data_IF_832693365148
#
_entry.id   IF_832693365148
#
_cell.length_a   1.000
_cell.length_b   1.000
_cell.length_c   1.000
_cell.angle_alpha   90.00
_cell.angle_beta   90.00
_cell.angle_gamma   90.00
#
_symmetry.space_group_name_H-M   'P 1'
#
loop_
_entity.id
_entity.type
_entity.pdbx_description
1 polymer ?
#
# COMPACT_ATOMS: atom_id res chain seq x y z
N UNK A 1 23.86 -2.71 -27.01
CA UNK A 1 23.78 -3.46 -25.78
C UNK A 1 22.76 -2.39 -24.73
N UNK A 2 21.68 -3.28 -24.82
CA UNK A 2 20.47 -3.00 -24.17
C UNK A 2 20.66 -2.83 -22.80
N UNK A 3 20.96 -1.77 -22.11
CA UNK A 3 20.95 -2.08 -20.82
C UNK A 3 20.23 -2.32 -19.74
N UNK A 4 20.21 -3.63 -19.48
CA UNK A 4 19.12 -4.54 -18.09
C UNK A 4 19.14 -3.37 -17.06
N UNK A 5 18.46 -1.72 -17.63
CA UNK A 5 17.97 -1.33 -16.07
C UNK A 5 17.29 -2.36 -15.21
N UNK A 6 18.04 -2.38 -14.19
CA UNK A 6 17.58 -3.03 -12.89
C UNK A 6 16.74 -1.79 -12.48
N UNK A 7 15.38 -1.69 -12.73
CA UNK A 7 14.86 -0.38 -12.17
C UNK A 7 14.85 -0.39 -10.67
N UNK A 8 15.33 0.69 -10.42
CA UNK A 8 15.22 1.24 -8.92
C UNK A 8 14.65 1.96 -8.16
N UNK A 9 13.96 1.08 -7.11
CA UNK A 9 12.99 2.32 -6.04
C UNK A 9 13.21 3.38 -6.17
N UNK A 10 12.19 4.10 -6.71
CA UNK A 10 12.61 5.77 -6.98
C UNK A 10 11.56 6.32 -5.87
N UNK A 11 11.76 7.50 -5.52
CA UNK A 11 10.38 8.46 -4.96
C UNK A 11 10.68 9.48 -5.61
N UNK A 12 9.39 9.83 -6.35
CA UNK A 12 9.41 11.21 -7.16
C UNK A 12 9.14 12.44 -6.45
N UNK A 13 8.48 12.30 -5.32
CA UNK A 13 7.95 13.43 -4.91
C UNK A 13 7.70 13.09 -3.53
N UNK A 14 8.13 13.80 -2.33
CA UNK A 14 7.95 13.73 -1.22
C UNK A 14 8.08 14.92 -0.35
N UNK A 15 6.68 14.78 0.40
CA UNK A 15 6.44 15.87 1.43
C UNK A 15 6.83 15.37 3.26
N UNK A 16 7.01 16.11 3.77
CA UNK A 16 7.58 15.32 5.29
C UNK A 16 6.59 15.95 5.79
N UNK A 17 6.38 15.65 7.28
CA UNK A 17 6.01 16.03 8.41
C UNK A 17 4.27 15.38 8.71
N UNK A 18 3.68 15.86 9.68
CA UNK A 18 2.74 14.70 10.16
C UNK A 18 1.56 14.67 9.15
N UNK A 19 1.31 15.06 8.12
CA UNK A 19 1.10 14.51 6.82
C UNK A 19 1.83 14.01 5.75
N UNK A 20 2.51 13.43 5.99
CA UNK A 20 3.85 12.58 5.15
C UNK A 20 3.30 12.26 4.00
N UNK A 21 3.57 12.68 2.62
CA UNK A 21 3.04 11.67 1.49
C UNK A 21 3.85 12.01 -0.03
N UNK A 22 3.83 11.51 -0.68
CA UNK A 22 4.38 11.31 -1.74
C UNK A 22 4.06 10.25 -2.62
N UNK A 23 5.12 10.34 -3.86
CA UNK A 23 4.64 8.94 -5.11
C UNK A 23 6.00 9.10 -5.26
N UNK A 24 5.93 7.53 -6.61
CA UNK A 24 7.52 7.11 -7.34
C UNK A 24 6.72 5.64 -7.48
N UNK A 25 7.82 5.22 -8.17
CA UNK A 25 8.29 3.88 -8.77
C UNK A 25 8.49 2.93 -8.17
N UNK A 26 8.17 1.87 -7.45
CA UNK A 26 8.44 0.40 -7.02
C UNK A 26 9.68 0.13 -8.17
N UNK A 27 10.55 -1.14 -7.83
CA UNK A 27 11.61 -1.49 -8.70
C UNK A 27 10.67 -2.07 -9.86
N UNK A 28 9.90 -2.73 -9.43
CA UNK A 28 9.34 -3.38 -10.65
C UNK A 28 8.74 -2.05 -11.39
N UNK A 29 9.00 -1.11 -11.66
CA UNK A 29 8.37 0.25 -12.53
C UNK A 29 6.55 0.27 -12.13
N UNK A 30 5.95 -0.02 -11.14
CA UNK A 30 4.51 0.29 -10.34
C UNK A 30 4.68 1.31 -9.75
N UNK A 31 3.39 2.27 -10.40
CA UNK A 31 3.22 3.66 -9.87
C UNK A 31 2.69 3.09 -8.49
N UNK A 32 3.19 4.00 -7.08
CA UNK A 32 2.76 3.82 -6.14
C UNK A 32 2.54 5.13 -5.59
N UNK A 33 2.02 5.60 -4.69
CA UNK A 33 1.59 6.68 -3.26
C UNK A 33 1.32 6.31 -2.01
N UNK A 34 1.68 7.01 -1.41
CA UNK A 34 1.80 7.26 -0.57
C UNK A 34 0.99 8.19 0.53
N UNK A 35 0.22 8.25 1.68
CA UNK A 35 -0.12 9.55 2.93
C UNK A 35 -0.09 9.26 4.28
N UNK A 36 -0.37 9.87 4.59
CA UNK A 36 -0.24 9.71 6.90
C UNK A 36 -1.72 10.06 6.62
N UNK A 37 -2.42 9.77 7.14
CA UNK A 37 -3.79 10.27 7.98
C UNK A 37 -3.81 9.63 9.54
N UNK A 38 -3.67 10.75 10.50
CA UNK A 38 -3.60 10.49 12.09
C UNK A 38 -2.69 9.86 12.30
N UNK A 39 -2.41 8.89 12.47
CA UNK A 39 -1.06 7.95 13.10
C UNK A 39 -0.90 6.49 11.62
N UNK A 40 -1.43 6.98 11.10
CA UNK A 40 -1.55 5.66 10.31
C UNK A 40 -1.30 6.30 8.61
N UNK A 41 0.22 5.19 7.60
CA UNK A 41 0.47 5.38 6.39
C UNK A 41 -0.15 4.49 6.04
N UNK A 42 -1.14 5.13 4.36
CA UNK A 42 -1.76 3.91 3.69
C UNK A 42 -0.68 4.18 2.82
N UNK A 43 -0.23 3.12 1.81
CA UNK A 43 0.46 2.83 0.57
C UNK A 43 -0.09 2.62 -0.25
N UNK A 44 -0.33 2.67 -1.49
CA UNK A 44 -1.53 1.50 -2.86
C UNK A 44 -0.30 2.05 -3.85
N UNK A 45 -0.17 0.41 -4.49
CA UNK A 45 0.26 0.60 -5.58
C UNK A 45 -0.67 0.39 -6.90
N UNK A 46 -0.47 0.74 -7.88
CA UNK A 46 -1.23 1.08 -9.11
C UNK A 46 -0.92 0.47 -10.22
N UNK A 47 -1.69 -0.30 -11.05
CA UNK A 47 -1.46 -1.28 -12.56
C UNK A 47 -0.25 -0.29 -13.37
N UNK A 48 0.93 -1.02 -13.84
CA UNK A 48 2.05 -0.22 -14.29
C UNK A 48 1.06 0.39 -15.74
N UNK A 49 -0.33 0.08 -16.23
CA UNK A 49 -0.74 0.02 -17.36
C UNK A 49 -1.78 1.01 -17.54
N UNK A 50 -2.07 2.06 -16.46
CA UNK A 50 -3.32 3.10 -15.98
C UNK A 50 -2.87 3.63 -17.79
N UNK A 51 -3.92 3.87 -18.24
CA UNK A 51 -4.89 4.61 -19.21
C UNK A 51 -4.87 6.08 -19.26
N UNK A 52 -4.92 6.08 -17.50
CA UNK A 52 -5.63 7.99 -17.42
C UNK A 52 -3.77 8.60 -16.73
N UNK A 53 -4.78 9.80 -17.09
CA UNK A 53 -3.60 10.86 -16.22
C UNK A 53 -3.25 10.78 -14.81
N UNK A 54 -4.22 10.10 -14.28
CA UNK A 54 -4.18 10.42 -12.72
C UNK A 54 -4.83 8.79 -11.94
N UNK A 55 -4.53 8.15 -11.94
CA UNK A 55 -4.87 6.88 -11.71
C UNK A 55 -6.16 6.96 -10.46
N UNK A 56 -7.43 6.49 -10.74
CA UNK A 56 -8.37 6.03 -9.75
C UNK A 56 -8.13 4.81 -8.84
N UNK A 57 -8.92 4.84 -7.32
CA UNK A 57 -9.11 4.02 -6.85
C UNK A 57 -8.90 2.51 -7.27
N UNK A 58 -10.04 2.28 -8.41
CA UNK A 58 -10.68 1.12 -9.07
C UNK A 58 -8.95 0.87 -9.72
N UNK A 59 -7.49 1.51 -9.90
CA UNK A 59 -6.54 0.93 -10.39
C UNK A 59 -5.74 0.36 -9.64
N UNK A 60 -5.84 0.44 -8.31
CA UNK A 60 -4.94 0.19 -7.23
C UNK A 60 -4.83 -1.60 -7.09
N UNK A 61 -3.86 -1.83 -7.10
CA UNK A 61 -3.91 -3.42 -7.13
C UNK A 61 -2.97 -4.36 -6.00
N UNK A 62 -2.54 -3.02 -5.33
CA UNK A 62 -2.28 -3.65 -4.14
C UNK A 62 -1.88 -2.46 -2.52
N UNK A 63 -2.25 -3.02 -1.62
CA UNK A 63 -1.77 -1.95 -0.46
C UNK A 63 -1.42 -2.49 0.91
N UNK A 64 -0.56 -1.29 1.39
CA UNK A 64 -0.54 -1.30 3.43
C UNK A 64 -0.56 -0.42 3.55
N UNK A 65 -0.88 -1.12 4.86
CA UNK A 65 -1.55 -0.11 5.97
C UNK A 65 -0.27 -0.41 7.16
N UNK A 66 0.58 1.05 7.77
CA UNK A 66 1.89 1.15 8.61
C UNK A 66 1.23 2.16 9.88
N UNK A 67 1.85 1.36 10.95
CA UNK A 67 1.60 2.75 12.06
C UNK A 67 2.73 3.22 12.16
N UNK A 68 2.51 4.92 12.02
CA UNK A 68 3.73 5.91 11.85
C UNK A 68 4.08 6.49 13.16
N UNK A 69 3.75 5.83 14.71
CA UNK A 69 3.87 6.17 15.85
C UNK A 69 5.60 6.32 16.32
N UNK A 70 6.10 5.53 16.06
CA UNK A 70 7.43 5.11 16.06
C UNK A 70 8.35 5.97 15.39
N UNK A 71 7.78 6.55 14.23
CA UNK A 71 8.71 7.50 12.71
C UNK A 71 8.78 8.64 13.25
N UNK A 72 10.29 8.99 13.16
CA UNK A 72 10.30 10.28 12.78
C UNK A 72 9.88 11.40 11.23
N UNK A 73 8.47 11.37 11.58
CA UNK A 73 8.01 11.84 9.78
C UNK A 73 8.54 13.44 9.93
N UNK A 74 8.77 14.02 10.09
CA UNK A 74 9.74 15.49 9.87
C UNK A 74 11.11 15.12 9.22
N UNK A 75 11.79 14.05 9.45
CA UNK A 75 13.08 13.83 8.61
C UNK A 75 12.37 12.68 7.31
N UNK A 76 13.31 13.07 6.47
CA UNK A 76 13.08 12.69 4.90
C UNK A 76 13.56 11.34 4.96
N UNK A 77 14.36 11.08 5.30
CA UNK A 77 15.83 9.83 5.10
C UNK A 77 14.53 8.66 5.75
N UNK A 78 13.64 9.15 7.09
CA UNK A 78 13.53 8.30 7.82
C UNK A 78 11.94 8.07 6.83
N UNK A 79 11.09 9.11 6.03
CA UNK A 79 9.70 8.58 5.85
C UNK A 79 10.56 7.72 4.41
N UNK A 80 11.47 8.20 3.94
CA UNK A 80 11.75 7.11 2.79
C UNK A 80 12.34 5.77 2.87
N UNK A 81 13.08 5.32 3.94
CA UNK A 81 13.40 4.00 4.56
C UNK A 81 11.62 3.32 4.86
N UNK A 82 10.68 4.20 5.24
CA UNK A 82 9.55 3.68 6.00
C UNK A 82 8.90 3.74 4.57
N UNK A 83 9.00 4.06 3.83
CA UNK A 83 7.96 3.92 1.90
C UNK A 83 8.44 2.63 1.51
N UNK A 84 10.09 2.38 1.27
CA UNK A 84 10.62 1.65 0.85
C UNK A 84 10.65 0.28 1.06
N UNK A 85 10.55 0.10 2.80
CA UNK A 85 10.81 -0.96 3.29
C UNK A 85 9.30 -1.70 3.36
N UNK A 86 8.15 -0.45 3.23
CA UNK A 86 6.32 -1.12 2.96
C UNK A 86 6.44 -1.63 1.53
N UNK A 87 6.97 -1.17 0.38
CA UNK A 87 6.46 -1.63 -0.81
C UNK A 87 6.41 -2.78 -0.87
N UNK A 88 7.37 -3.60 -1.18
CA UNK A 88 7.78 -5.38 -1.26
C UNK A 88 6.39 -5.74 -0.15
N UNK A 89 6.05 -5.61 1.27
CA UNK A 89 4.79 -5.73 1.90
C UNK A 89 3.51 -5.50 1.22
N UNK A 90 3.28 -4.53 0.79
CA UNK A 90 2.09 -4.39 -0.02
C UNK A 90 1.35 -5.40 -0.23
N UNK A 91 -0.14 -5.76 -0.19
CA UNK A 91 -0.87 -6.88 -0.03
C UNK A 91 -1.66 -6.89 -1.65
N UNK A 92 -1.91 -7.89 -2.27
CA UNK A 92 -3.07 -7.74 -3.37
C UNK A 92 -4.33 -7.38 -2.96
N UNK A 93 -5.14 -6.61 -3.77
CA UNK A 93 -6.51 -6.04 -3.05
C UNK A 93 -7.45 -7.41 -3.43
N UNK A 94 -7.05 -8.43 -4.40
CA UNK A 94 -8.00 -9.65 -4.81
C UNK A 94 -7.92 -10.70 -3.23
N UNK A 95 -6.52 -10.55 -2.49
CA UNK A 95 -6.68 -11.35 -1.43
C UNK A 95 -6.96 -10.66 0.12
N UNK A 96 -7.26 -9.32 -0.13
CA UNK A 96 -8.43 -8.85 0.73
C UNK A 96 -9.42 -8.82 0.81
N UNK A 97 -10.23 -9.04 -0.44
CA UNK A 97 -11.73 -9.56 -0.38
C UNK A 97 -11.48 -10.54 0.12
N UNK A 98 -10.75 -11.92 -0.34
CA UNK A 98 -10.83 -13.03 -0.12
C UNK A 98 -10.98 -13.47 1.36
N UNK A 99 -10.09 -12.83 2.39
CA UNK A 99 -9.93 -12.84 3.49
C UNK A 99 -11.09 -11.96 4.42
N UNK A 100 -11.71 -11.12 4.03
CA UNK A 100 -13.35 -10.75 4.37
C UNK A 100 -14.26 -11.47 4.00
N UNK A 101 -14.55 -12.27 2.96
CA UNK A 101 -15.08 -13.26 2.61
C UNK A 101 -14.75 -14.79 3.88
N UNK A 102 -13.92 -15.47 3.96
CA UNK A 102 -13.56 -16.23 4.49
C UNK A 102 -13.49 -15.83 6.39
N UNK A 103 -13.68 -14.92 6.52
CA UNK A 103 -14.42 -14.15 8.11
C UNK A 103 -15.35 -14.11 8.16
N UNK A 104 -16.01 -13.76 7.08
CA UNK A 104 -18.05 -14.30 6.61
C UNK A 104 -18.23 -15.18 7.18
N UNK A 105 -17.65 -16.16 6.25
CA UNK A 105 -17.87 -17.46 6.51
C UNK A 105 -18.16 -17.77 7.62
N UNK A 106 -16.70 -17.83 8.31
CA UNK A 106 -16.39 -18.74 9.44
C UNK A 106 -17.65 -18.35 10.57
N UNK A 107 -18.19 -17.10 10.60
CA UNK A 107 -18.99 -16.20 11.61
C UNK A 107 -20.41 -16.80 11.81
N UNK A 108 -20.95 -17.03 10.06
CA UNK A 108 -21.87 -17.41 9.91
C UNK A 108 -21.92 -18.95 10.06
N UNK A 109 -20.37 -19.67 10.31
CA UNK A 109 -20.43 -21.12 10.75
C UNK A 109 -20.47 -21.18 12.07
N UNK A 110 -20.26 -20.36 13.03
CA UNK A 110 -20.19 -19.81 14.28
C UNK A 110 -21.49 -19.56 14.55
N UNK A 111 -22.50 -18.58 14.21
CA UNK A 111 -23.85 -18.53 14.38
C UNK A 111 -24.88 -19.47 14.55
N UNK A 112 -24.57 -20.51 13.27
CA UNK A 112 -25.38 -21.53 12.86
C UNK A 112 -25.50 -22.87 14.06
N UNK A 113 -23.73 -22.63 14.75
CA UNK A 113 -23.39 -23.85 16.21
C UNK A 113 -24.43 -23.40 17.00
N UNK A 114 -24.61 -21.80 17.54
CA UNK A 114 -25.02 -21.21 18.56
C UNK A 114 -26.90 -21.19 18.47
N UNK A 115 -27.33 -20.93 17.26
CA UNK A 115 -28.65 -20.91 17.34
C UNK A 115 -29.00 -22.40 16.88
N UNK A 116 -28.22 -23.79 16.87
CA UNK A 116 -28.66 -24.86 16.68
C UNK A 116 -29.05 -25.98 18.28
N UNK A 117 -30.52 -25.36 18.65
CA UNK A 117 -31.04 -25.46 19.51
C UNK A 117 -32.77 -25.77 18.88
#
# INVERSE_FOLDING_TARGET
METDRTSEFTLEDLTVGPFAHGFGRTAEGQPFAFRTVRSTLTLEIYRADATTEVPGPEDVVAVVEAAVTDIDLDDARSVRALVRDLVPTAVPVSEQRSATTTVRALLNRLSAVIEGR
#
